data_IF_706048486771
#
_entry.id   IF_706048486771
#
_cell.length_a   1.000
_cell.length_b   1.000
_cell.length_c   1.000
_cell.angle_alpha   90.00
_cell.angle_beta   90.00
_cell.angle_gamma   90.00
#
_symmetry.space_group_name_H-M   'P 1'
#
loop_
_entity.id
_entity.type
_entity.pdbx_description
1 polymer ?
#
# COMPACT_ATOMS: atom_id res chain seq x y z
N UNK A 1 -21.24 19.45 5.87
CA UNK A 1 -21.51 18.59 7.10
C UNK A 1 -20.63 19.35 8.57
N UNK A 2 -20.73 19.91 9.72
CA UNK A 2 -20.28 20.17 10.42
C UNK A 2 -18.73 19.64 10.88
N UNK A 3 -17.53 20.36 10.35
CA UNK A 3 -16.63 19.22 11.41
C UNK A 3 -16.48 19.59 12.92
N UNK A 4 -15.93 18.77 13.22
CA UNK A 4 -15.99 18.29 14.72
C UNK A 4 -14.64 19.16 15.36
N UNK A 5 -14.86 19.66 16.53
CA UNK A 5 -14.17 20.53 17.63
C UNK A 5 -12.12 20.05 17.37
N UNK A 6 -12.15 18.25 17.14
CA UNK A 6 -10.73 18.38 16.76
C UNK A 6 -10.37 18.66 15.75
N UNK A 7 -11.00 18.21 14.75
CA UNK A 7 -10.98 18.37 13.37
C UNK A 7 -10.62 20.17 13.44
N UNK A 8 -10.88 21.43 13.56
CA UNK A 8 -11.01 22.56 13.40
C UNK A 8 -9.85 23.24 13.87
N UNK A 9 -9.49 22.40 14.86
CA UNK A 9 -8.37 22.97 15.72
C UNK A 9 -6.94 22.38 15.07
N UNK A 10 -7.12 21.28 14.95
CA UNK A 10 -6.02 20.76 13.73
C UNK A 10 -5.57 21.33 12.46
N UNK A 11 -7.07 21.68 12.15
CA UNK A 11 -7.20 22.29 10.92
C UNK A 11 -6.52 23.83 11.02
N UNK A 12 -6.82 24.44 11.71
CA UNK A 12 -6.52 25.95 12.19
C UNK A 12 -4.37 26.33 11.82
N UNK A 13 -3.72 24.99 12.24
CA UNK A 13 -2.64 24.87 11.67
C UNK A 13 -2.03 24.69 10.57
N UNK A 14 -2.80 23.92 9.83
CA UNK A 14 -2.50 23.93 8.13
C UNK A 14 -3.22 24.78 7.23
N UNK A 15 -2.44 25.54 6.75
CA UNK A 15 -2.79 26.29 5.50
C UNK A 15 -3.18 25.47 4.32
N UNK A 16 -4.27 25.64 3.36
CA UNK A 16 -4.20 24.27 2.52
C UNK A 16 -3.52 25.35 0.98
N UNK A 17 -3.70 26.40 0.86
CA UNK A 17 -3.01 26.90 -0.73
C UNK A 17 -1.25 26.47 -0.75
N UNK A 18 -1.19 26.75 0.85
CA UNK A 18 0.64 25.95 0.93
C UNK A 18 1.05 24.86 0.43
N UNK A 19 2.18 24.72 -0.18
CA UNK A 19 2.77 23.49 -0.11
C UNK A 19 4.55 23.24 0.90
N UNK A 20 4.14 22.36 1.44
CA UNK A 20 5.09 22.16 2.58
C UNK A 20 6.44 20.94 1.94
N UNK A 21 7.08 21.45 2.84
CA UNK A 21 8.64 20.42 2.42
C UNK A 21 8.22 19.27 3.26
N UNK A 22 8.62 17.76 2.85
CA UNK A 22 8.40 16.81 3.33
C UNK A 22 8.50 16.65 4.90
N UNK A 23 9.70 16.96 5.22
CA UNK A 23 10.19 17.03 6.85
C UNK A 23 9.23 17.61 7.73
N UNK A 24 8.77 19.30 7.26
CA UNK A 24 7.95 19.83 7.77
C UNK A 24 6.07 19.00 8.07
N UNK A 25 5.62 18.93 6.90
CA UNK A 25 4.83 18.31 6.51
C UNK A 25 4.50 16.88 7.34
N UNK A 26 5.23 16.33 7.94
CA UNK A 26 5.52 14.52 8.41
C UNK A 26 5.47 15.39 10.14
N UNK A 27 6.14 16.67 11.00
CA UNK A 27 5.54 16.91 11.82
C UNK A 27 4.77 17.40 11.97
N UNK A 28 4.11 18.06 10.94
CA UNK A 28 2.65 18.81 11.39
C UNK A 28 1.46 17.47 11.22
N UNK A 29 1.14 16.38 10.51
CA UNK A 29 0.82 15.22 10.25
C UNK A 29 1.07 14.60 11.62
N UNK A 30 1.91 14.19 12.22
CA UNK A 30 2.34 13.52 13.50
C UNK A 30 1.74 14.58 14.50
N UNK A 31 2.38 15.49 14.94
CA UNK A 31 1.40 16.41 15.98
C UNK A 31 -0.11 16.70 15.94
N UNK A 32 -0.72 16.64 14.43
CA UNK A 32 -2.70 16.55 14.68
C UNK A 32 -3.09 15.32 14.79
N UNK A 33 -2.04 14.23 14.78
CA UNK A 33 -2.47 12.95 15.30
C UNK A 33 -2.68 12.44 16.45
N UNK A 34 -3.84 13.11 17.49
CA UNK A 34 -4.05 13.16 18.56
C UNK A 34 -5.37 12.20 19.07
N UNK A 35 -5.42 10.89 18.49
CA UNK A 35 -6.79 10.03 18.42
C UNK A 35 -6.00 8.65 19.32
N UNK A 36 -7.07 8.20 20.30
CA UNK A 36 -6.79 7.29 21.06
C UNK A 36 -6.36 6.30 20.71
N UNK A 37 -6.27 5.86 19.50
CA UNK A 37 -5.35 4.95 18.55
C UNK A 37 -4.21 5.04 18.03
N UNK A 38 -3.66 4.64 17.68
CA UNK A 38 -2.16 4.46 16.60
C UNK A 38 -2.97 5.24 15.44
N UNK A 39 -2.99 6.11 14.99
CA UNK A 39 -3.55 6.10 13.48
C UNK A 39 -1.91 6.18 12.46
N UNK A 40 -3.04 5.59 11.50
CA UNK A 40 -1.82 5.69 10.40
C UNK A 40 -1.62 6.66 9.40
N UNK A 41 -0.20 6.65 9.04
CA UNK A 41 -0.24 7.89 8.05
C UNK A 41 -0.52 7.57 6.57
N UNK A 42 -1.12 8.37 5.66
CA UNK A 42 -1.80 7.86 4.66
C UNK A 42 -1.21 9.15 3.41
N UNK A 43 -0.58 8.90 2.18
CA UNK A 43 -0.47 9.47 1.26
C UNK A 43 -1.63 9.54 0.13
N UNK A 44 -1.87 10.57 -0.61
CA UNK A 44 -2.31 10.79 -1.77
C UNK A 44 -1.67 11.48 -2.68
N UNK A 45 -1.76 10.91 -4.17
CA UNK A 45 -1.18 11.35 -4.89
C UNK A 45 -1.92 11.39 -5.91
N UNK A 46 -1.88 12.37 -6.75
CA UNK A 46 -2.85 12.94 -8.08
C UNK A 46 -1.99 12.79 -9.25
N UNK A 47 -2.31 11.84 -9.88
CA UNK A 47 -1.44 11.33 -11.34
C UNK A 47 -1.88 11.83 -12.97
N UNK A 48 -1.02 12.02 -13.38
CA UNK A 48 -1.43 13.35 -14.85
C UNK A 48 -1.56 11.88 -15.47
N UNK A 49 -2.38 10.88 -15.74
CA UNK A 49 -2.56 9.83 -16.60
C UNK A 49 -4.46 9.75 -16.44
N UNK A 50 -4.83 8.90 -17.69
CA UNK A 50 -6.00 8.41 -17.93
C UNK A 50 -6.44 6.92 -17.49
N UNK A 51 -6.66 6.56 -16.64
CA UNK A 51 -6.33 4.80 -16.44
C UNK A 51 -7.78 4.61 -16.83
N UNK A 52 -8.51 5.23 -17.87
CA UNK A 52 -9.44 4.46 -19.08
C UNK A 52 -8.75 3.76 -19.61
N UNK A 53 -7.74 4.25 -20.01
CA UNK A 53 -6.48 3.38 -20.79
C UNK A 53 -5.53 2.44 -20.33
N UNK A 54 -5.59 0.92 -20.77
CA UNK A 54 -5.64 0.01 -20.19
C UNK A 54 -3.56 0.52 -20.00
N UNK A 55 -2.87 0.91 -21.18
CA UNK A 55 -1.53 1.14 -21.38
C UNK A 55 -1.01 2.55 -20.20
N UNK A 56 -2.19 2.74 -19.50
CA UNK A 56 -1.54 4.17 -18.32
C UNK A 56 -2.54 3.70 -17.30
N UNK A 57 -2.78 2.68 -16.96
CA UNK A 57 -2.47 1.53 -15.53
C UNK A 57 -1.59 1.67 -14.43
N UNK A 58 -1.46 2.81 -13.90
CA UNK A 58 -0.09 2.36 -13.00
C UNK A 58 -0.52 1.15 -11.58
N UNK A 59 0.03 0.68 -11.71
CA UNK A 59 -0.27 -0.63 -10.46
C UNK A 59 1.44 -0.93 -10.41
N UNK A 60 1.39 -1.22 -8.56
CA UNK A 60 2.87 -1.84 -8.19
C UNK A 60 2.89 -2.39 -7.29
N UNK A 61 3.95 -2.64 -6.45
CA UNK A 61 4.71 -2.82 -5.11
C UNK A 61 5.67 -2.27 -4.86
N UNK A 62 6.32 -1.84 -3.66
CA UNK A 62 6.91 -1.27 -3.10
C UNK A 62 7.22 -1.66 -2.03
N UNK A 63 8.69 -2.29 -1.51
CA UNK A 63 8.66 -2.55 0.27
C UNK A 63 9.37 -1.17 0.90
N UNK A 64 8.85 -0.81 1.90
CA UNK A 64 8.62 0.16 2.71
C UNK A 64 9.95 0.15 3.56
N UNK A 65 11.13 1.03 3.81
CA UNK A 65 12.12 0.55 4.58
C UNK A 65 11.92 0.55 6.09
N UNK A 66 11.10 0.78 6.17
CA UNK A 66 10.50 0.79 7.92
C UNK A 66 9.24 0.24 7.85
N UNK A 67 8.99 -0.79 6.84
CA UNK A 67 7.42 -1.51 7.07
C UNK A 67 6.38 -0.72 7.30
N UNK A 68 5.22 -1.32 7.45
CA UNK A 68 4.10 -0.40 7.41
C UNK A 68 3.31 -0.24 9.01
N UNK A 69 4.40 -1.26 9.74
CA UNK A 69 3.67 -1.02 11.73
C UNK A 69 2.42 -1.58 11.39
N UNK A 70 2.16 -2.98 10.63
CA UNK A 70 1.05 -4.03 10.81
C UNK A 70 2.02 -5.03 10.58
N UNK A 71 1.11 -5.92 11.45
CA UNK A 71 1.79 -7.24 11.38
C UNK A 71 0.66 -7.88 10.46
N UNK A 72 1.39 -8.39 9.00
CA UNK A 72 0.56 -8.87 7.85
C UNK A 72 0.11 -10.88 7.98
N UNK A 73 -0.02 -10.94 8.01
CA UNK A 73 -0.78 -12.90 7.87
C UNK A 73 -1.48 -12.70 6.30
N UNK A 74 -0.10 -13.73 6.27
CA UNK A 74 0.13 -14.46 4.83
C UNK A 74 -0.28 -15.64 4.20
N UNK A 75 -0.82 -15.63 3.84
CA UNK A 75 -1.50 -16.97 3.10
C UNK A 75 -1.06 -17.09 1.88
N UNK A 76 -0.14 -18.78 1.26
CA UNK A 76 0.62 -19.24 0.42
C UNK A 76 -0.41 -20.43 0.16
N UNK A 77 -0.97 -20.26 -1.39
CA UNK A 77 -1.20 -21.54 -2.25
C UNK A 77 0.01 -21.94 -2.75
N UNK A 78 0.52 -23.35 -2.16
CA UNK A 78 2.06 -24.07 -2.63
C UNK A 78 0.98 -25.54 -2.88
N UNK A 79 1.83 -26.53 -3.02
CA UNK A 79 2.17 -27.71 -3.05
C UNK A 79 3.24 -28.24 -2.69
N UNK A 80 3.29 -29.21 -2.19
CA UNK A 80 4.62 -30.16 -2.21
C UNK A 80 5.97 -29.49 -1.06
N UNK A 81 6.86 -29.77 -1.81
CA UNK A 81 8.17 -28.85 -0.88
C UNK A 81 8.14 -27.22 -1.08
N UNK A 82 7.31 -26.54 -1.88
CA UNK A 82 7.23 -25.21 -2.16
C UNK A 82 6.11 -24.77 -0.56
N UNK A 83 5.50 -25.91 -0.56
CA UNK A 83 4.34 -25.82 0.88
C UNK A 83 5.20 -25.50 2.33
N UNK A 84 6.38 -26.43 2.14
CA UNK A 84 7.49 -26.95 3.16
C UNK A 84 8.22 -24.97 3.32
N UNK A 85 8.61 -24.67 2.70
CA UNK A 85 9.62 -23.38 2.32
C UNK A 85 8.55 -22.48 2.77
N UNK A 86 7.41 -22.06 2.39
CA UNK A 86 6.31 -21.24 2.53
C UNK A 86 6.50 -21.24 4.41
N UNK A 87 6.05 -22.08 4.67
CA UNK A 87 5.83 -22.64 6.49
C UNK A 87 6.90 -21.80 7.20
N UNK A 88 8.62 -22.59 6.31
CA UNK A 88 9.48 -21.99 7.04
C UNK A 88 10.07 -20.47 6.77
N UNK A 89 9.53 -19.91 5.57
CA UNK A 89 9.79 -18.48 5.87
C UNK A 89 8.68 -17.78 6.84
N UNK A 90 7.52 -18.78 7.24
CA UNK A 90 6.95 -18.29 8.10
C UNK A 90 5.80 -17.57 7.58
N UNK A 91 5.21 -18.28 6.71
CA UNK A 91 3.79 -18.68 6.11
C UNK A 91 2.84 -18.44 7.28
N UNK A 92 1.83 -17.76 7.50
CA UNK A 92 0.46 -17.94 8.41
C UNK A 92 -0.47 -18.97 7.95
N UNK A 93 -0.95 -19.23 6.88
CA UNK A 93 -1.48 -19.85 6.08
C UNK A 93 -0.98 -20.82 5.07
N UNK A 94 -0.80 -21.90 4.91
CA UNK A 94 -0.31 -22.72 3.72
C UNK A 94 -1.23 -24.04 3.32
N UNK A 95 -1.57 -24.24 1.97
CA UNK A 95 -2.74 -25.15 1.91
C UNK A 95 -2.83 -25.04 0.05
N UNK A 96 -3.86 -26.06 -0.17
CA UNK A 96 -4.16 -26.22 -1.70
C UNK A 96 -5.34 -25.75 -1.58
N UNK A 97 -5.98 -26.95 -1.89
CA UNK A 97 -7.72 -27.10 -2.03
C UNK A 97 -8.06 -27.00 -0.89
N UNK A 98 -7.59 -27.13 0.43
CA UNK A 98 -7.99 -27.39 1.30
C UNK A 98 -8.15 -26.13 1.97
N UNK A 99 -6.91 -25.18 1.41
CA UNK A 99 -7.57 -23.55 1.80
C UNK A 99 -8.25 -22.80 1.19
N UNK A 100 -8.35 -23.43 -0.02
CA UNK A 100 -9.75 -23.10 -0.98
C UNK A 100 -11.00 -22.97 -0.48
N UNK A 101 -11.15 -24.40 -0.13
CA UNK A 101 -12.84 -24.74 0.77
C UNK A 101 -12.65 -23.74 1.63
N UNK A 102 -11.74 -23.34 2.64
CA UNK A 102 -12.09 -22.67 3.89
C UNK A 102 -12.28 -20.94 3.69
N UNK A 103 -11.68 -20.65 2.45
CA UNK A 103 -12.40 -19.24 1.73
C UNK A 103 -13.63 -19.35 1.02
N UNK A 104 -13.81 -20.05 0.51
CA UNK A 104 -15.36 -20.44 0.24
C UNK A 104 -16.19 -20.35 1.33
N UNK A 105 -16.02 -21.46 2.29
CA UNK A 105 -16.36 -21.06 3.39
C UNK A 105 -16.81 -19.77 4.41
N UNK A 106 -15.83 -18.23 3.63
CA UNK A 106 -15.85 -17.61 4.29
C UNK A 106 -14.41 -16.80 5.24
N UNK A 107 -14.09 -18.36 5.90
CA UNK A 107 -12.66 -18.03 6.51
C UNK A 107 -11.94 -17.16 6.14
N UNK A 108 -11.51 -16.00 6.19
CA UNK A 108 -10.36 -15.10 5.34
C UNK A 108 -9.70 -14.58 6.57
N UNK A 109 -8.78 -15.20 7.09
CA UNK A 109 -8.33 -14.75 8.35
C UNK A 109 -6.47 -14.57 7.81
N UNK A 110 -6.55 -13.37 6.79
CA UNK A 110 -5.04 -13.45 6.17
C UNK A 110 -5.33 -11.87 4.99
N UNK A 111 -3.74 -10.84 5.46
CA UNK A 111 -4.09 -9.72 4.79
C UNK A 111 -3.56 -9.87 2.83
N UNK A 112 -2.61 -10.40 3.00
CA UNK A 112 -1.84 -10.65 2.05
C UNK A 112 -2.15 -12.48 1.33
N UNK A 113 -2.46 -12.43 -0.12
CA UNK A 113 -1.96 -13.77 -0.65
C UNK A 113 -0.97 -14.01 -1.60
N UNK A 114 -0.09 -14.97 -1.76
CA UNK A 114 0.87 -15.36 -2.53
C UNK A 114 0.28 -16.49 -3.01
N UNK A 115 0.81 -16.78 -4.33
CA UNK A 115 0.61 -18.41 -4.55
C UNK A 115 1.27 -18.68 -5.76
N UNK A 116 1.74 -20.25 -6.25
CA UNK A 116 2.63 -20.48 -7.36
C UNK A 116 1.88 -20.10 -8.69
N UNK A 117 2.19 -20.47 -9.54
CA UNK A 117 2.00 -20.41 -10.86
C UNK A 117 0.85 -21.43 -11.23
N UNK A 118 1.11 -22.43 -10.63
CA UNK A 118 0.78 -24.01 -10.34
C UNK A 118 -0.91 -23.72 -9.89
N UNK A 119 -1.03 -23.07 -8.98
CA UNK A 119 -2.33 -22.70 -7.88
C UNK A 119 -2.59 -21.89 -8.78
N UNK A 120 -3.18 -21.12 -9.58
CA UNK A 120 -3.45 -19.93 -10.11
C UNK A 120 -4.52 -20.56 -10.92
N UNK A 121 -4.91 -21.80 -11.02
CA UNK A 121 -6.46 -22.76 -11.38
C UNK A 121 -7.05 -22.69 -10.22
N UNK A 122 -6.51 -22.84 -9.21
CA UNK A 122 -7.41 -23.12 -8.12
C UNK A 122 -8.06 -21.65 -7.91
N UNK A 123 -6.81 -20.62 -7.01
CA UNK A 123 -7.02 -19.20 -6.71
C UNK A 123 -8.31 -18.62 -7.89
N UNK A 124 -8.04 -19.01 -9.54
CA UNK A 124 -9.16 -18.37 -10.27
C UNK A 124 -10.38 -18.80 -9.90
N UNK A 125 -10.71 -19.69 -9.38
CA UNK A 125 -11.87 -20.31 -9.11
C UNK A 125 -12.47 -18.98 -7.76
N UNK A 126 -11.97 -18.57 -6.88
CA UNK A 126 -11.77 -17.77 -5.89
C UNK A 126 -11.91 -16.28 -6.40
N UNK A 127 -11.59 -16.17 -7.58
CA UNK A 127 -11.67 -14.39 -8.03
C UNK A 127 -12.44 -13.87 -7.36
N UNK A 128 -14.07 -14.33 -7.59
CA UNK A 128 -14.90 -13.76 -7.37
C UNK A 128 -14.69 -13.46 -5.93
N UNK A 129 -14.47 -13.95 -4.89
CA UNK A 129 -14.30 -13.45 -3.42
C UNK A 129 -13.26 -12.50 -3.09
N UNK A 130 -11.76 -12.74 -3.49
CA UNK A 130 -10.53 -12.26 -3.25
C UNK A 130 -10.28 -11.14 -3.55
N UNK A 131 -10.88 -11.50 -5.67
CA UNK A 131 -10.85 -9.89 -6.04
C UNK A 131 -11.23 -8.32 -5.74
N UNK A 132 -12.77 -8.57 -4.91
CA UNK A 132 -13.14 -7.52 -4.45
C UNK A 132 -12.57 -6.93 -3.33
N UNK A 133 -12.08 -7.83 -2.60
CA UNK A 133 -11.38 -7.51 -1.39
C UNK A 133 -9.43 -7.37 -1.59
N UNK A 134 -9.24 -7.13 -3.24
CA UNK A 134 -7.76 -6.86 -3.42
C UNK A 134 -7.05 -7.74 -3.13
N UNK A 135 -7.32 -8.90 -2.38
CA UNK A 135 -6.62 -9.95 -2.27
C UNK A 135 -5.96 -11.12 -3.39
N UNK A 136 -6.30 -11.09 -4.50
CA UNK A 136 -5.93 -11.86 -5.66
C UNK A 136 -4.79 -11.53 -5.91
N UNK A 137 -3.92 -12.67 -6.18
CA UNK A 137 -2.31 -12.53 -6.59
C UNK A 137 -2.20 -12.35 -8.17
N UNK A 138 -1.20 -11.65 -8.18
CA UNK A 138 -1.32 -11.06 -9.21
C UNK A 138 0.34 -11.33 -10.21
N UNK A 139 0.73 -11.92 -11.40
CA UNK A 139 2.20 -11.48 -11.43
C UNK A 139 3.00 -10.20 -11.98
N UNK A 140 1.90 -9.26 -11.94
CA UNK A 140 2.88 -7.70 -11.82
C UNK A 140 2.66 -7.20 -10.10
N UNK A 141 2.18 -7.72 -9.76
CA UNK A 141 2.80 -7.71 -8.07
C UNK A 141 4.12 -8.77 -7.75
N UNK A 142 4.44 -9.34 -8.42
CA UNK A 142 5.37 -10.68 -7.47
C UNK A 142 4.54 -11.75 -6.66
N UNK A 143 3.54 -11.49 -6.12
CA UNK A 143 2.38 -12.38 -5.78
C UNK A 143 2.59 -13.98 -6.44
N UNK A 144 2.64 -13.83 -7.85
CA UNK A 144 2.72 -15.17 -8.19
C UNK A 144 4.36 -15.40 -9.10
N UNK A 145 4.94 -16.49 -8.02
CA UNK A 145 6.20 -16.61 -8.17
C UNK A 145 5.99 -18.30 -7.59
N UNK A 146 7.80 -18.38 -8.37
CA UNK A 146 7.64 -19.67 -7.77
C UNK A 146 9.07 -19.62 -6.29
N UNK A 147 9.49 -18.50 -5.95
CA UNK A 147 9.90 -18.08 -4.78
C UNK A 147 8.95 -18.05 -4.11
N UNK A 148 8.64 -18.61 -3.44
CA UNK A 148 7.78 -18.71 -2.46
C UNK A 148 7.89 -18.05 -1.00
N UNK A 149 9.44 -18.46 -0.93
CA UNK A 149 10.35 -17.85 0.39
C UNK A 149 10.56 -16.33 0.30
N UNK A 150 11.30 -15.58 -0.67
CA UNK A 150 11.72 -14.29 -1.15
C UNK A 150 10.06 -13.52 -1.02
N UNK A 151 8.95 -13.69 -1.50
CA UNK A 151 7.93 -13.66 -1.38
C UNK A 151 6.60 -13.17 -0.12
N UNK A 152 6.89 -14.06 1.02
CA UNK A 152 6.71 -14.27 2.12
C UNK A 152 7.32 -13.41 3.07
N UNK A 153 8.96 -13.05 2.44
CA UNK A 153 9.62 -12.59 3.41
C UNK A 153 9.29 -10.98 3.15
N UNK A 154 9.39 -10.40 1.96
CA UNK A 154 9.23 -9.11 1.58
C UNK A 154 7.52 -8.82 2.12
N UNK A 155 6.44 -9.57 1.78
CA UNK A 155 4.90 -9.51 2.20
C UNK A 155 5.09 -9.13 3.42
N UNK A 156 5.46 -9.94 4.99
CA UNK A 156 6.39 -9.36 6.52
C UNK A 156 7.11 -8.47 6.45
N UNK A 157 7.81 -8.19 5.36
CA UNK A 157 8.86 -7.00 6.00
C UNK A 157 8.26 -5.52 5.34
N UNK A 158 7.00 -5.61 5.23
CA UNK A 158 5.68 -4.41 4.84
C UNK A 158 5.88 -3.75 3.72
N UNK A 159 5.88 -4.76 2.57
CA UNK A 159 5.78 -4.65 1.19
C UNK A 159 4.10 -4.03 1.07
N UNK A 160 4.12 -2.64 0.67
CA UNK A 160 2.71 -2.19 0.02
C UNK A 160 2.82 -2.15 -1.56
N UNK A 161 1.10 -2.76 -1.95
CA UNK A 161 0.52 -2.19 -3.29
C UNK A 161 0.07 -0.82 -3.17
N UNK A 162 -0.25 -0.34 -4.71
CA UNK A 162 -0.32 0.88 -4.88
C UNK A 162 -1.02 0.36 -6.34
N UNK A 163 -2.25 1.04 -6.40
CA UNK A 163 -3.12 1.39 -7.87
C UNK A 163 -3.77 2.63 -8.03
N UNK A 164 -3.27 3.09 -9.19
CA UNK A 164 -4.19 4.50 -9.76
C UNK A 164 -5.30 3.91 -9.81
N UNK A 165 -6.64 4.69 -8.90
CA UNK A 165 -7.98 4.60 -9.33
C UNK A 165 -8.53 5.41 -10.35
N UNK A 166 -9.73 5.12 -10.81
CA UNK A 166 -10.34 5.90 -11.89
C UNK A 166 -10.68 7.03 -11.88
N UNK A 167 -10.15 7.89 -11.05
CA UNK A 167 -10.00 9.54 -10.99
C UNK A 167 -8.42 9.54 -11.40
N UNK A 168 -7.37 8.57 -11.53
CA UNK A 168 -6.17 9.05 -11.58
C UNK A 168 -5.24 8.89 -10.20
N UNK A 169 -5.64 8.92 -9.02
CA UNK A 169 -5.19 8.99 -7.45
C UNK A 169 -4.57 7.74 -7.25
N UNK A 170 -3.65 7.88 -6.60
CA UNK A 170 -3.26 6.50 -5.50
C UNK A 170 -3.30 7.03 -4.03
N UNK A 171 -3.92 5.93 -3.62
CA UNK A 171 -3.89 5.92 -2.02
C UNK A 171 -3.09 4.82 -1.33
N UNK A 172 -2.49 5.35 -0.51
CA UNK A 172 -1.17 4.42 0.49
C UNK A 172 -1.21 5.02 1.72
N UNK A 173 -0.70 3.47 2.78
CA UNK A 173 -0.34 4.18 3.89
C UNK A 173 0.82 3.79 3.94
N UNK A 174 1.99 4.37 4.83
CA UNK A 174 3.35 4.89 4.50
C UNK A 174 3.51 5.03 5.89
N UNK A 175 2.99 4.36 7.12
CA UNK A 175 3.36 4.30 8.06
C UNK A 175 2.58 4.30 9.81
N UNK A 176 2.82 4.54 10.78
CA UNK A 176 2.15 4.34 11.92
C UNK A 176 2.16 6.11 12.50
N UNK A 177 1.82 6.60 13.12
CA UNK A 177 1.86 7.52 14.21
C UNK A 177 2.97 7.86 14.78
N UNK A 178 3.32 6.09 15.52
CA UNK A 178 4.96 6.05 16.65
C UNK A 178 6.04 5.95 15.92
N UNK A 179 5.83 5.84 14.48
CA UNK A 179 6.77 5.72 14.17
C UNK A 179 7.97 7.01 14.03
N UNK A 180 9.03 6.58 14.16
CA UNK A 180 9.97 8.47 13.89
C UNK A 180 9.94 8.84 12.49
N UNK A 181 9.85 10.35 12.80
CA UNK A 181 10.11 11.08 11.39
C UNK A 181 10.77 10.89 10.41
N UNK A 182 11.95 10.12 10.70
CA UNK A 182 12.57 9.64 9.68
C UNK A 182 11.78 8.27 9.08
N UNK A 183 11.48 7.74 9.68
CA UNK A 183 11.27 6.43 9.46
C UNK A 183 10.09 6.31 8.30
N UNK A 184 9.02 7.55 8.63
CA UNK A 184 8.02 7.82 7.95
C UNK A 184 8.48 8.70 6.56
N UNK A 185 9.48 9.51 6.31
CA UNK A 185 10.14 10.50 5.61
C UNK A 185 10.61 9.78 3.88
N UNK A 186 11.46 8.47 5.30
CA UNK A 186 11.91 7.33 4.30
C UNK A 186 11.10 6.33 3.71
N UNK A 187 9.87 6.01 4.15
CA UNK A 187 8.83 5.25 3.31
C UNK A 187 8.05 6.02 2.44
N UNK A 188 7.85 7.20 3.00
CA UNK A 188 6.98 8.52 1.52
C UNK A 188 8.25 8.37 0.21
N UNK A 189 9.00 8.39 0.96
CA UNK A 189 10.71 8.67 -0.40
C UNK A 189 10.35 7.63 -1.63
N UNK A 190 10.47 6.31 -0.76
CA UNK A 190 10.77 5.19 -1.24
C UNK A 190 8.97 4.55 -1.97
N UNK A 191 8.19 5.45 -1.49
CA UNK A 191 6.54 4.90 -2.09
C UNK A 191 6.70 6.22 -3.68
N UNK A 192 7.12 7.28 -3.40
CA UNK A 192 7.03 8.37 -4.45
C UNK A 192 8.40 7.86 -5.48
N UNK A 193 9.14 7.65 -4.81
CA UNK A 193 10.47 6.87 -6.43
C UNK A 193 9.66 5.67 -7.02
N UNK A 194 8.76 4.86 -6.45
CA UNK A 194 8.81 3.76 -6.77
C UNK A 194 7.74 3.88 -7.98
N UNK A 195 6.72 4.90 -7.82
CA UNK A 195 5.80 5.19 -8.43
C UNK A 195 6.16 6.12 -9.66
N UNK A 196 7.38 7.21 -9.44
CA UNK A 196 7.81 7.60 -10.40
C UNK A 196 8.47 6.94 -11.16
N UNK A 197 8.94 5.55 -11.04
CA UNK A 197 9.94 4.70 -11.68
C UNK A 197 8.65 3.64 -12.31
N UNK A 198 7.62 3.82 -12.11
CA UNK A 198 5.86 3.12 -12.81
C UNK A 198 5.50 3.98 -14.04
N UNK A 199 5.70 5.44 -13.98
CA UNK A 199 5.17 6.07 -15.15
C UNK A 199 5.26 5.21 -16.56
N UNK A 200 3.94 5.07 -17.19
CA UNK A 200 3.81 5.03 -18.07
C UNK A 200 4.26 5.77 -19.31
N UNK A 201 4.83 5.00 -20.70
CA UNK A 201 5.24 5.87 -21.59
C UNK A 201 4.13 6.53 -22.64
N UNK A 202 2.96 6.44 -22.23
CA UNK A 202 1.87 6.93 -22.45
C UNK A 202 1.51 8.07 -21.93
N UNK A 203 1.81 8.33 -20.60
CA UNK A 203 1.86 9.22 -20.07
C UNK A 203 2.34 10.69 -19.96
N UNK A 204 1.26 11.79 -20.86
CA UNK A 204 2.01 13.00 -21.52
C UNK A 204 2.19 14.14 -20.33
N UNK A 205 2.90 14.79 -20.33
CA UNK A 205 3.29 15.97 -19.73
C UNK A 205 3.38 16.12 -17.90
N UNK A 206 2.75 16.32 -16.99
CA UNK A 206 3.54 16.26 -15.53
C UNK A 206 2.92 15.34 -14.71
N UNK A 207 3.57 14.08 -14.70
CA UNK A 207 3.30 12.83 -13.84
C UNK A 207 2.90 12.90 -12.50
N UNK A 208 3.65 13.70 -11.84
CA UNK A 208 3.00 13.53 -10.39
C UNK A 208 2.16 15.26 -10.44
N UNK A 209 1.22 15.37 -10.41
CA UNK A 209 0.35 16.47 -10.13
C UNK A 209 0.85 17.34 -8.46
N UNK A 210 0.14 16.24 -7.61
CA UNK A 210 -0.10 17.01 -6.36
C UNK A 210 -0.08 15.64 -5.73
N UNK A 211 0.76 15.88 -4.05
CA UNK A 211 0.64 15.02 -3.37
C UNK A 211 0.35 15.73 -1.86
N UNK A 212 -0.49 14.84 -1.25
CA UNK A 212 -0.81 15.39 0.04
C UNK A 212 -0.72 14.28 1.10
N UNK A 213 -0.22 14.36 2.65
CA UNK A 213 -0.70 12.76 3.37
C UNK A 213 -1.11 13.73 4.86
N UNK A 214 -1.71 13.03 5.21
CA UNK A 214 -2.71 13.03 6.20
C UNK A 214 -2.44 12.06 7.18
N UNK A 215 -3.10 12.17 8.03
CA UNK A 215 -3.44 11.27 9.63
C UNK A 215 -4.69 10.66 9.21
N UNK A 216 -4.84 9.29 9.74
CA UNK A 216 -6.30 8.70 9.62
C UNK A 216 -7.71 9.62 10.29
N UNK A 217 -7.05 10.80 10.91
CA UNK A 217 -8.25 11.63 11.85
C UNK A 217 -7.81 13.33 11.67
N UNK A 218 -6.65 13.39 10.93
CA UNK A 218 -6.13 14.47 10.54
C UNK A 218 -6.24 15.11 9.14
N UNK A 219 -6.30 16.49 8.99
CA UNK A 219 -6.25 17.19 8.23
C UNK A 219 -5.28 16.75 7.19
N UNK A 220 -5.25 16.77 6.09
CA UNK A 220 -4.57 16.83 4.85
C UNK A 220 -3.48 17.93 4.21
N UNK A 221 -2.33 17.45 4.76
CA UNK A 221 -1.31 18.65 4.49
C UNK A 221 -0.61 18.22 3.04
N UNK A 222 -0.47 19.53 2.05
CA UNK A 222 0.10 19.22 0.54
C UNK A 222 1.75 19.42 0.96
N UNK A 223 2.49 18.49 0.27
CA UNK A 223 3.78 18.09 -0.14
C UNK A 223 3.98 18.86 -1.37
N UNK A 224 5.27 19.50 -1.69
CA UNK A 224 5.52 19.67 -2.58
C UNK A 224 6.32 19.08 -3.26
N UNK A 225 6.28 18.10 -4.46
CA UNK A 225 6.57 17.15 -5.11
C UNK A 225 8.13 17.14 -5.33
N UNK A 226 8.39 17.75 -5.27
CA UNK A 226 9.89 18.47 -5.91
C UNK A 226 10.63 17.87 -4.39
N UNK A 227 10.44 18.14 -3.07
CA UNK A 227 11.07 18.00 -2.28
C UNK A 227 10.81 16.43 -1.82
N UNK A 228 9.96 15.30 -2.16
CA UNK A 228 9.23 14.11 -2.28
C UNK A 228 10.33 13.60 -3.50
N UNK A 229 10.98 13.79 -4.39
CA UNK A 229 11.51 13.28 -5.31
C UNK A 229 13.15 13.55 -5.28
N UNK A 230 13.57 14.33 -4.72
CA UNK A 230 14.54 14.91 -4.64
C UNK A 230 15.76 14.66 -3.10
N UNK A 231 16.08 13.11 -3.03
CA UNK A 231 17.14 13.32 -2.11
C UNK A 231 18.04 11.55 -2.40
#
# INVERSE_FOLDING_TARGET
MARGKRYKAASEGVDRDKTYPLAEAVKMVKANAKAKFDETIEIAMNLGIDPRHADQAVRGMVELPSGTGKTVRVAVFARGPKAEEAKAAGADLVGAEDLAEKINGGEMNFDRCVATPDMMGIVGRLGKILGPRGLMPNPKLGTVTQDVSAAVKAAKAGSIEFRAEKAGIIHAGVGKASFSEDAITANVKALVTAINRAKPAGAKGTFIKKVSISSTMGPGVKLDPATALNS
#
